data_IF_541891273304
#
_entry.id   IF_541891273304
#
_cell.length_a   1.000
_cell.length_b   1.000
_cell.length_c   1.000
_cell.angle_alpha   90.00
_cell.angle_beta   90.00
_cell.angle_gamma   90.00
#
_symmetry.space_group_name_H-M   'P 1'
#
loop_
_entity.id
_entity.type
_entity.pdbx_description
1 polymer ?
#
# COMPACT_ATOMS: atom_id res chain seq x y z
N UNK A 1 16.07 -5.44 35.67
CA UNK A 1 15.11 -5.42 34.38
C UNK A 1 15.83 -4.81 33.84
N UNK A 2 15.78 -5.29 32.56
CA UNK A 2 15.93 -4.68 31.03
C UNK A 2 15.04 -3.66 30.25
N UNK A 3 16.26 -2.72 30.35
CA UNK A 3 15.76 -1.05 30.10
C UNK A 3 15.04 -1.35 28.52
N UNK A 4 13.67 -1.48 28.20
CA UNK A 4 13.50 -1.55 26.57
C UNK A 4 13.72 0.25 26.49
N UNK A 5 14.94 0.31 25.26
CA UNK A 5 14.78 1.42 24.98
C UNK A 5 14.01 1.79 23.44
N UNK A 6 13.12 3.07 22.76
CA UNK A 6 12.87 2.20 22.07
C UNK A 6 13.47 2.97 20.64
N UNK A 7 14.84 2.91 20.80
CA UNK A 7 15.71 3.46 20.04
C UNK A 7 16.37 1.66 19.43
N UNK A 8 16.55 1.01 18.92
CA UNK A 8 16.95 -0.09 18.35
C UNK A 8 18.77 0.25 18.11
N UNK A 9 19.77 0.59 19.06
CA UNK A 9 21.05 0.47 18.45
C UNK A 9 21.58 -0.47 17.76
N UNK A 10 20.89 -0.96 16.80
CA UNK A 10 21.44 -2.02 15.68
C UNK A 10 22.08 -1.44 14.50
N UNK A 11 23.36 -1.62 14.26
CA UNK A 11 23.92 -0.71 13.15
C UNK A 11 23.68 -1.16 12.16
N UNK A 12 22.58 -2.31 11.89
CA UNK A 12 22.38 -3.14 10.78
C UNK A 12 21.14 -3.11 10.11
N UNK A 13 19.77 -2.67 11.47
CA UNK A 13 18.67 -2.39 11.27
C UNK A 13 17.48 -2.31 10.31
N UNK A 14 18.96 -1.13 9.30
CA UNK A 14 18.00 -0.53 7.87
C UNK A 14 18.37 -1.69 6.67
N UNK A 15 19.41 -2.05 7.11
CA UNK A 15 20.03 -3.09 6.03
C UNK A 15 19.09 -4.61 5.73
N UNK A 16 18.78 -5.12 7.45
CA UNK A 16 17.94 -6.19 7.74
C UNK A 16 16.57 -5.55 6.75
N UNK A 17 15.88 -4.39 7.33
CA UNK A 17 14.93 -3.54 6.80
C UNK A 17 14.77 -4.15 5.12
N UNK A 18 15.89 -3.85 4.69
CA UNK A 18 15.66 -3.32 3.33
C UNK A 18 16.00 -4.59 2.67
N UNK A 19 16.70 -5.72 3.34
CA UNK A 19 16.83 -7.21 2.68
C UNK A 19 15.78 -8.22 3.09
N UNK A 20 14.48 -7.51 4.02
CA UNK A 20 13.69 -8.45 4.16
C UNK A 20 12.02 -7.80 3.04
N UNK A 21 12.42 -6.64 2.80
CA UNK A 21 11.23 -5.88 1.64
C UNK A 21 12.24 -6.43 0.25
N UNK A 22 13.40 -6.94 -0.07
CA UNK A 22 13.75 -7.17 -1.25
C UNK A 22 13.85 -8.97 -1.24
N UNK A 23 13.71 -9.56 -0.59
CA UNK A 23 13.30 -11.00 -0.24
C UNK A 23 12.13 -10.87 -0.43
N UNK A 24 10.93 -10.33 -0.13
CA UNK A 24 9.19 -10.04 -0.12
C UNK A 24 9.43 -9.98 -1.46
N UNK A 25 9.69 -8.88 -2.41
CA UNK A 25 9.82 -8.47 -3.76
C UNK A 25 8.60 -7.53 -3.56
N UNK A 26 8.01 -7.39 -4.99
CA UNK A 26 6.82 -6.31 -4.81
C UNK A 26 5.71 -7.33 -5.92
N UNK A 27 5.11 -7.68 -4.72
CA UNK A 27 3.51 -8.50 -5.24
C UNK A 27 2.63 -8.03 -6.19
N UNK A 28 2.88 -6.70 -5.68
CA UNK A 28 2.03 -5.88 -6.73
C UNK A 28 2.51 -6.01 -8.33
N UNK A 29 3.49 -5.92 -8.84
CA UNK A 29 4.37 -6.51 -9.92
C UNK A 29 3.39 -7.54 -10.47
N UNK A 30 3.58 -8.58 -9.79
CA UNK A 30 3.03 -9.95 -10.04
C UNK A 30 1.64 -9.80 -10.48
N UNK A 31 0.85 -9.38 -9.74
CA UNK A 31 -0.32 -9.17 -9.63
C UNK A 31 -0.69 -8.50 -10.87
N UNK A 32 -0.12 -7.26 -11.59
CA UNK A 32 -0.29 -6.37 -12.33
C UNK A 32 -0.06 -7.48 -13.66
N UNK A 33 0.05 -8.62 -13.91
CA UNK A 33 0.54 -9.56 -15.10
C UNK A 33 -0.93 -9.61 -14.97
N UNK A 34 -1.76 -10.27 -13.76
CA UNK A 34 -3.44 -10.58 -14.13
C UNK A 34 -4.19 -9.30 -14.52
N UNK A 35 -4.28 -8.59 -13.74
CA UNK A 35 -5.13 -7.71 -13.76
C UNK A 35 -4.78 -6.21 -13.83
N UNK A 36 -5.71 -5.65 -14.83
CA UNK A 36 -5.57 -4.01 -15.01
C UNK A 36 -6.16 -3.35 -13.97
N UNK A 37 -5.18 -2.98 -12.92
CA UNK A 37 -6.00 -1.86 -12.05
C UNK A 37 -6.02 -0.16 -12.77
N UNK A 38 -5.73 -0.13 -13.24
CA UNK A 38 -6.11 1.40 -14.19
C UNK A 38 -7.57 1.31 -15.04
N UNK A 39 -7.98 -0.23 -15.68
CA UNK A 39 -9.11 -0.22 -16.08
C UNK A 39 -9.68 -0.47 -14.98
N UNK A 40 -9.45 -1.43 -14.08
CA UNK A 40 -10.87 -1.53 -12.97
C UNK A 40 -10.85 -0.38 -12.05
N UNK A 41 -10.25 0.47 -11.79
CA UNK A 41 -10.42 1.66 -11.03
C UNK A 41 -11.50 2.70 -11.80
N UNK A 42 -11.09 2.55 -13.48
CA UNK A 42 -12.02 3.58 -13.78
C UNK A 42 -13.15 3.07 -13.72
N UNK A 43 -13.41 1.41 -13.92
CA UNK A 43 -15.16 1.25 -14.08
C UNK A 43 -15.41 1.15 -12.60
N UNK A 44 -14.56 1.12 -11.44
CA UNK A 44 -15.50 1.47 -10.28
C UNK A 44 -15.67 2.83 -9.57
N UNK A 45 -14.45 3.59 -10.26
CA UNK A 45 -15.37 5.31 -10.21
C UNK A 45 -16.65 5.25 -11.11
N UNK A 46 -16.66 5.28 -12.29
CA UNK A 46 -17.99 4.86 -13.26
C UNK A 46 -19.27 4.30 -12.85
N UNK A 47 -18.77 2.78 -11.94
CA UNK A 47 -20.01 2.73 -11.19
C UNK A 47 -20.72 3.31 -9.94
N UNK A 48 -19.40 3.38 -8.89
CA UNK A 48 -19.63 3.91 -8.02
C UNK A 48 -19.14 5.31 -7.31
N UNK A 49 -19.93 6.28 -7.95
CA UNK A 49 -18.89 7.64 -7.92
C UNK A 49 -18.22 8.17 -6.46
N UNK A 50 -17.02 8.42 -6.02
CA UNK A 50 -16.94 9.05 -4.58
C UNK A 50 -17.18 10.18 -4.42
N UNK A 51 -18.21 10.80 -3.02
CA UNK A 51 -17.74 11.88 -2.93
C UNK A 51 -16.95 12.84 -2.41
N UNK A 52 -16.90 13.80 -3.14
CA UNK A 52 -15.83 14.39 -2.42
C UNK A 52 -16.38 15.43 -1.41
N UNK A 53 -15.08 15.75 -0.39
CA UNK A 53 -15.74 16.55 0.70
C UNK A 53 -15.76 17.99 0.39
N UNK A 54 -16.70 18.83 0.75
CA UNK A 54 -16.52 20.37 0.12
C UNK A 54 -15.86 20.77 1.79
N UNK A 55 -15.64 20.34 2.79
CA UNK A 55 -14.82 20.33 4.16
C UNK A 55 -13.62 20.77 3.64
N UNK A 56 -12.67 21.15 3.69
CA UNK A 56 -11.12 21.12 3.88
C UNK A 56 -10.39 20.20 4.41
N UNK A 57 -9.20 19.58 3.60
CA UNK A 57 -8.64 18.02 4.54
C UNK A 57 -8.40 17.53 3.41
N UNK A 58 -7.29 16.52 3.75
CA UNK A 58 -6.58 15.74 2.17
C UNK A 58 -7.88 15.21 1.70
N UNK A 59 -7.54 15.02 0.50
CA UNK A 59 -8.43 14.18 -0.71
C UNK A 59 -8.17 12.69 -0.39
N UNK A 60 -9.35 11.61 -0.86
CA UNK A 60 -9.53 10.57 -0.68
C UNK A 60 -7.82 9.90 -1.69
N UNK A 61 -7.52 8.88 -1.34
CA UNK A 61 -6.04 8.29 -2.17
C UNK A 61 -7.09 7.98 -3.85
N UNK A 62 -6.94 7.71 -4.57
CA UNK A 62 -7.18 7.28 -5.94
C UNK A 62 -7.63 6.20 -5.45
N UNK A 63 -8.52 6.04 -6.75
CA UNK A 63 -9.06 4.58 -6.56
C UNK A 63 -8.35 3.32 -6.91
N UNK A 64 -7.63 3.51 -7.62
CA UNK A 64 -6.69 2.56 -8.00
C UNK A 64 -5.50 2.09 -6.34
N UNK A 65 -5.47 3.07 -5.95
CA UNK A 65 -4.26 2.60 -5.20
C UNK A 65 -4.57 2.03 -4.19
N UNK A 66 -6.63 2.48 -3.49
CA UNK A 66 -7.45 1.56 -2.82
C UNK A 66 -7.63 0.11 -3.42
N UNK A 67 -8.04 -0.27 -4.64
CA UNK A 67 -8.14 -1.35 -4.90
C UNK A 67 -6.84 -2.14 -5.00
N UNK A 68 -5.28 -2.08 -5.14
CA UNK A 68 -4.24 -2.23 -5.32
C UNK A 68 -4.25 -2.51 -3.56
N UNK A 69 -4.95 -1.86 -2.64
CA UNK A 69 -4.36 -2.40 -1.18
C UNK A 69 -5.36 -3.44 -0.60
N UNK A 70 -6.81 -3.36 -1.01
CA UNK A 70 -7.50 -4.31 -1.13
C UNK A 70 -7.02 -5.23 -1.38
N UNK A 71 -6.76 -5.68 -2.50
CA UNK A 71 -6.44 -6.92 -3.48
C UNK A 71 -5.01 -7.61 -2.60
N UNK A 72 -4.02 -6.97 -2.00
CA UNK A 72 -3.07 -7.29 -1.33
C UNK A 72 -3.59 -8.07 0.26
N UNK A 73 -4.49 -7.30 0.48
CA UNK A 73 -5.57 -7.40 2.28
C UNK A 73 -6.06 -8.65 2.17
N UNK A 74 -6.42 -9.20 0.73
CA UNK A 74 -6.93 -10.24 0.55
C UNK A 74 -6.11 -11.85 0.38
N UNK A 75 -4.91 -11.56 -0.19
CA UNK A 75 -4.02 -12.77 -0.27
C UNK A 75 -3.38 -12.66 1.16
#
# INVERSE_FOLDING_TARGET
MKKCSAIKNDLFANQYHQQTIDKLGDPLVKIETCIDFAHLAAEIDHVVPRPVSKKGGRPPFPTETMVRILVLKRI
#
